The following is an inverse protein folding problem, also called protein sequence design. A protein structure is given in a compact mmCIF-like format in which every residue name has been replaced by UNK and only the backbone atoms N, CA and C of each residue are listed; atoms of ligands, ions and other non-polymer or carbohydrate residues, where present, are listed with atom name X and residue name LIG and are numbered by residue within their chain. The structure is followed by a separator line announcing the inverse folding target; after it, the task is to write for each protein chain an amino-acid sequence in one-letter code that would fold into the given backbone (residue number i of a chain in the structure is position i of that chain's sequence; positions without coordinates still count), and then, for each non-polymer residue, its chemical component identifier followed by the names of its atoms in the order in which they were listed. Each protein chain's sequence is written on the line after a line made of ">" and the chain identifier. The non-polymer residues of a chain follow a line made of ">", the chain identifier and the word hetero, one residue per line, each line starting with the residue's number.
data_IF_940808003964
#
_entry.id   IF_940808003964
#
_cell.length_a   1.000
_cell.length_b   1.000
_cell.length_c   1.000
_cell.angle_alpha   90.00
_cell.angle_beta   90.00
_cell.angle_gamma   90.00
#
_symmetry.space_group_name_H-M   'P 1'
#
loop_
_entity.id
_entity.type
_entity.pdbx_description
1 polymer ?
#
# COMPACT_ATOMS: atom_id res chain seq x y z
N UNK A 1 7.65 -5.78 11.80
CA UNK A 1 8.61 -6.25 10.97
C UNK A 1 7.02 -6.61 9.52
N UNK A 2 6.23 -7.69 9.71
CA UNK A 2 5.47 -8.26 9.12
C UNK A 2 4.51 -7.07 8.39
N UNK A 3 4.42 -6.08 8.92
CA UNK A 3 3.51 -4.22 8.52
C UNK A 3 4.10 -3.38 7.48
N UNK A 4 5.49 -3.61 7.50
CA UNK A 4 6.41 -2.87 6.37
C UNK A 4 6.63 -2.88 5.13
N UNK A 5 5.65 -4.26 4.77
CA UNK A 5 6.17 -4.98 3.25
C UNK A 5 4.87 -4.57 2.63
N UNK A 6 4.16 -4.03 2.35
CA UNK A 6 3.03 -3.29 1.62
C UNK A 6 3.46 -3.36 0.29
N UNK A 7 4.44 -3.96 -0.48
CA UNK A 7 4.56 -4.05 -2.00
C UNK A 7 4.38 -5.47 -2.28
N UNK A 8 4.51 -6.31 -1.63
CA UNK A 8 4.19 -7.58 -1.28
C UNK A 8 3.05 -8.01 -1.52
N UNK A 9 2.07 -7.28 -0.48
CA UNK A 9 0.54 -7.63 -0.94
C UNK A 9 0.13 -6.82 -2.43
N UNK A 10 0.40 -5.85 -2.72
CA UNK A 10 -0.19 -5.37 -4.13
C UNK A 10 0.53 -6.31 -5.27
N UNK A 11 1.72 -6.61 -5.06
CA UNK A 11 1.85 -7.80 -6.09
C UNK A 11 0.74 -8.98 -6.35
N UNK A 12 0.44 -9.58 -4.71
CA UNK A 12 -0.61 -10.58 -4.77
C UNK A 12 -1.89 -10.18 -5.63
N UNK A 13 -2.10 -8.77 -5.48
CA UNK A 13 -3.39 -8.06 -5.92
C UNK A 13 -3.12 -7.71 -7.60
N UNK A 14 -2.20 -8.20 -8.31
CA UNK A 14 -1.82 -7.95 -9.83
C UNK A 14 -1.72 -6.66 -10.15
N UNK A 15 -1.31 -6.03 -9.30
CA UNK A 15 -1.18 -4.21 -9.17
C UNK A 15 0.45 -4.24 -9.79
N UNK A 16 1.23 -4.92 -10.44
CA UNK A 16 2.67 -4.81 -10.86
C UNK A 16 3.01 -5.76 -11.57
N UNK A 17 3.61 -5.61 -13.11
CA UNK A 17 3.74 -6.13 -14.00
C UNK A 17 4.31 -7.68 -13.58
N UNK A 18 5.68 -8.20 -13.05
CA UNK A 18 6.27 -9.05 -12.55
C UNK A 18 7.20 -9.67 -13.54
N UNK A 19 7.06 -8.88 -14.75
CA UNK A 19 7.62 -9.69 -15.85
C UNK A 19 9.09 -9.76 -15.60
N UNK A 20 9.66 -8.56 -15.27
CA UNK A 20 11.89 -8.46 -15.23
C UNK A 20 12.36 -8.68 -13.95
N UNK A 21 13.64 -10.02 -13.85
CA UNK A 21 14.48 -10.17 -13.02
C UNK A 21 14.61 -9.16 -12.05
N UNK A 22 14.71 -7.92 -11.96
CA UNK A 22 15.11 -6.65 -11.66
C UNK A 22 13.99 -6.31 -10.55
N UNK A 23 12.45 -6.22 -10.95
CA UNK A 23 11.79 -6.19 -10.45
C UNK A 23 11.69 -7.02 -9.16
N UNK A 24 11.99 -8.98 -9.51
CA UNK A 24 12.22 -9.86 -8.69
C UNK A 24 13.08 -9.46 -7.63
N UNK A 25 13.86 -9.04 -7.77
CA UNK A 25 15.10 -8.49 -6.66
C UNK A 25 14.99 -7.65 -6.25
N UNK A 26 14.39 -6.49 -6.83
CA UNK A 26 14.00 -5.14 -5.31
C UNK A 26 12.84 -5.48 -4.92
N UNK A 27 11.93 -6.47 -4.54
CA UNK A 27 10.86 -6.85 -3.76
C UNK A 27 11.88 -8.01 -2.70
N UNK A 28 12.64 -8.91 -3.24
CA UNK A 28 12.68 -9.95 -2.74
C UNK A 28 14.47 -10.04 -2.27
N UNK A 29 15.19 -9.17 -2.20
CA UNK A 29 16.56 -9.19 -1.24
C UNK A 29 16.97 -9.02 0.21
N UNK A 30 15.48 -8.66 0.47
CA UNK A 30 15.30 -8.82 1.91
C UNK A 30 14.32 -9.39 2.23
N UNK A 31 14.06 -10.42 2.12
CA UNK A 31 12.64 -11.26 1.95
C UNK A 31 13.14 -12.53 2.51
N UNK A 32 12.38 -13.14 3.16
CA UNK A 32 13.05 -14.46 4.04
C UNK A 32 11.45 -15.09 3.24
N UNK A 33 11.39 -15.93 2.06
CA UNK A 33 10.92 -16.48 1.39
C UNK A 33 10.01 -17.75 1.97
N UNK A 34 11.03 -18.38 2.93
CA UNK A 34 10.82 -19.32 3.52
C UNK A 34 9.27 -19.51 4.66
N UNK A 35 8.96 -18.20 4.92
CA UNK A 35 8.29 -17.58 5.65
C UNK A 35 6.76 -17.81 4.77
N UNK A 36 7.32 -17.36 3.01
CA UNK A 36 6.06 -16.99 2.53
C UNK A 36 5.81 -18.81 1.55
N UNK A 37 5.46 -19.45 2.48
CA UNK A 37 5.14 -20.86 1.75
C UNK A 37 3.94 -20.87 0.53
N UNK A 38 3.41 -19.60 0.73
CA UNK A 38 2.50 -19.69 0.02
C UNK A 38 2.94 -18.93 -2.09
N UNK A 39 2.85 -19.99 -3.15
CA UNK A 39 3.15 -19.44 -4.02
C UNK A 39 2.34 -18.37 -4.63
N UNK A 40 2.85 -17.55 -4.95
CA UNK A 40 3.09 -16.03 -5.02
C UNK A 40 2.17 -15.59 -6.23
N UNK A 41 1.10 -16.15 -6.60
CA UNK A 41 1.23 -15.81 -8.09
C UNK A 41 -0.52 -15.15 -8.15
N UNK A 42 0.13 -13.80 -8.81
CA UNK A 42 -0.50 -12.20 -8.87
C UNK A 42 -2.16 -12.82 -9.44
N UNK A 43 -2.85 -12.36 -8.80
CA UNK A 43 -4.43 -12.37 -9.55
C UNK A 43 -4.67 -12.07 -10.68
N UNK A 44 -4.84 -12.84 -11.80
CA UNK A 44 -5.84 -12.26 -12.88
C UNK A 44 -6.88 -11.47 -12.83
N UNK A 45 -7.27 -11.41 -11.65
CA UNK A 45 -8.58 -10.30 -11.62
C UNK A 45 -8.27 -9.11 -11.16
N UNK A 46 -8.61 -8.16 -12.43
CA UNK A 46 -9.45 -6.45 -11.55
C UNK A 46 -9.05 -6.48 -10.54
N UNK A 47 -8.49 -5.45 -9.98
CA UNK A 47 -8.43 -5.11 -8.72
C UNK A 47 -8.64 -3.90 -8.62
N UNK A 48 -9.99 -3.01 -8.21
CA UNK A 48 -9.69 -1.57 -7.74
C UNK A 48 -9.43 -1.26 -6.55
N UNK A 49 -8.08 -0.87 -6.01
CA UNK A 49 -7.88 -0.67 -4.62
C UNK A 49 -7.81 1.01 -4.03
N UNK A 50 -9.02 1.23 -2.88
CA UNK A 50 -9.53 2.84 -2.76
C UNK A 50 -9.21 2.53 -1.00
N UNK A 51 -9.41 3.77 -0.77
CA UNK A 51 -9.41 3.83 1.24
C UNK A 51 -10.77 4.58 1.23
N UNK A 52 -11.24 3.92 2.30
CA UNK A 52 -12.53 4.05 2.69
C UNK A 52 -12.91 5.25 3.47
N UNK A 53 -11.83 6.22 3.18
CA UNK A 53 -12.60 7.75 3.64
C UNK A 53 -12.31 8.17 2.19
N UNK A 54 -11.95 8.01 0.82
CA UNK A 54 -12.34 8.25 -0.47
C UNK A 54 -14.00 8.14 -1.01
N UNK A 55 -14.47 7.18 -0.05
CA UNK A 55 -15.64 6.93 0.38
C UNK A 55 -16.63 8.51 0.47
N UNK A 56 -16.08 9.26 1.56
CA UNK A 56 -16.96 10.26 2.01
C UNK A 56 -16.11 11.65 1.71
N UNK A 57 -15.20 11.98 1.05
CA UNK A 57 -13.99 12.68 1.18
C UNK A 57 -15.18 14.35 0.67
N UNK A 58 -14.39 14.86 1.46
CA UNK A 58 -14.93 16.43 1.83
C UNK A 58 -14.70 17.41 0.58
N UNK A 59 -13.56 16.93 0.05
CA UNK A 59 -13.19 17.35 -1.57
C UNK A 59 -14.31 16.86 -2.55
N UNK A 60 -15.08 17.77 -2.84
CA UNK A 60 -16.51 17.65 -4.45
C UNK A 60 -15.76 16.63 -5.45
N UNK A 61 -14.29 17.30 -6.15
CA UNK A 61 -13.88 17.16 -7.01
C UNK A 61 -13.19 16.11 -7.25
N UNK A 62 -12.60 15.85 -5.89
CA UNK A 62 -11.96 14.29 -5.76
C UNK A 62 -12.65 13.15 -5.20
N UNK A 63 -13.76 13.53 -4.72
CA UNK A 63 -15.11 12.20 -4.52
C UNK A 63 -15.70 12.22 -6.24
N UNK A 64 -15.63 13.33 -6.83
CA UNK A 64 -16.11 13.02 -8.10
C UNK A 64 -15.26 12.05 -9.38
N UNK A 65 -13.69 12.12 -8.80
CA UNK A 65 -12.74 11.60 -9.58
C UNK A 65 -13.24 9.90 -9.48
N UNK A 66 -12.88 10.24 -8.18
CA UNK A 66 -13.37 9.01 -7.19
C UNK A 66 -14.45 7.85 -7.79
N UNK A 67 -15.72 8.43 -7.78
CA UNK A 67 -16.92 7.96 -8.20
C UNK A 67 -16.36 7.70 -10.08
N UNK A 68 -16.59 8.08 -10.69
CA UNK A 68 -16.37 8.58 -12.01
C UNK A 68 -15.09 6.84 -12.23
N UNK A 69 -14.35 6.92 -11.38
CA UNK A 69 -13.19 6.45 -11.71
C UNK A 69 -13.54 4.62 -11.35
N UNK A 70 -14.33 4.75 -9.98
CA UNK A 70 -15.01 3.18 -9.53
C UNK A 70 -16.12 2.91 -10.43
N UNK A 71 -17.29 3.53 -11.34
CA UNK A 71 -18.05 3.82 -12.27
C UNK A 71 -17.17 3.10 -13.07
N UNK A 72 -16.81 3.35 -14.02
CA UNK A 72 -15.64 3.07 -14.76
C UNK A 72 -15.23 1.58 -15.12
N UNK A 73 -14.71 1.39 -13.63
CA UNK A 73 -13.97 -0.16 -13.50
C UNK A 73 -15.24 -1.06 -12.99
N UNK A 74 -16.35 -0.95 -12.57
CA UNK A 74 -17.57 -1.67 -12.19
C UNK A 74 -18.62 -1.66 -13.96
N UNK A 75 -18.31 -0.67 -14.95
CA UNK A 75 -19.06 -1.05 -16.04
C UNK A 75 -20.41 -0.27 -15.82
N UNK A 76 -20.31 1.17 -14.06
CA UNK A 76 -21.53 1.70 -14.00
C UNK A 76 -21.41 3.31 -14.53
N UNK A 77 -22.48 3.91 -15.37
CA UNK A 77 -22.30 5.45 -15.86
C UNK A 77 -22.03 6.23 -14.36
N UNK A 78 -23.15 6.39 -13.45
CA UNK A 78 -23.35 7.18 -12.28
C UNK A 78 -23.31 6.29 -10.97
N UNK A 79 -22.47 6.67 -10.18
CA UNK A 79 -22.87 5.72 -9.14
C UNK A 79 -23.33 6.68 -7.87
N UNK A 80 -24.11 8.01 -8.03
CA UNK A 80 -24.63 8.92 -7.35
C UNK A 80 -23.56 9.33 -6.27
N UNK A 81 -24.46 9.88 -5.08
CA UNK A 81 -23.57 9.96 -4.04
C UNK A 81 -22.99 9.12 -2.81
N UNK A 82 -22.52 8.85 -2.27
CA UNK A 82 -21.93 7.60 -1.63
C UNK A 82 -22.13 8.44 -0.33
N UNK A 83 -22.69 7.44 0.75
CA UNK A 83 -23.01 7.39 1.88
C UNK A 83 -21.71 8.07 2.79
N UNK A 84 -21.62 8.89 3.52
CA UNK A 84 -20.53 9.57 4.63
C UNK A 84 -19.97 8.23 5.47
N UNK A 85 -18.78 7.47 5.61
CA UNK A 85 -18.57 6.63 6.62
C UNK A 85 -17.84 7.32 7.62
N UNK A 86 -18.73 7.91 8.55
CA UNK A 86 -17.38 8.14 9.80
C UNK A 86 -16.18 7.02 9.93
N UNK A 87 -15.27 6.80 9.30
CA UNK A 87 -14.08 6.43 9.50
C UNK A 87 -13.58 7.25 10.79
N UNK A 88 -13.99 6.71 12.12
CA UNK A 88 -13.36 7.21 13.49
C UNK A 88 -12.05 6.67 13.39
N UNK A 89 -11.13 7.59 12.90
CA UNK A 89 -9.86 7.53 13.42
C UNK A 89 -9.85 7.25 14.66
N UNK A 90 -9.54 5.96 15.44
CA UNK A 90 -9.39 5.83 16.56
C UNK A 90 -8.61 6.03 17.08
N UNK A 91 -8.35 7.79 18.17
CA UNK A 91 -7.26 8.65 18.41
C UNK A 91 -6.35 7.13 19.32
N UNK A 92 -5.07 7.18 19.14
CA UNK A 92 -3.98 6.62 19.66
C UNK A 92 -4.08 7.13 21.20
N UNK A 93 -4.74 5.80 21.91
CA UNK A 93 -4.45 5.61 23.30
C UNK A 93 -3.31 6.26 24.07
N UNK A 94 -3.02 7.05 25.32
CA UNK A 94 -2.56 7.75 25.62
C UNK A 94 -1.30 6.55 26.37
N UNK A 95 -2.06 5.42 27.10
CA UNK A 95 -0.86 4.02 26.91
C UNK A 95 -0.28 3.42 25.75
N UNK A 96 -0.59 3.49 24.46
CA UNK A 96 -0.02 3.27 23.28
C UNK A 96 0.86 4.33 23.02
N UNK A 97 0.69 5.87 22.86
CA UNK A 97 1.61 7.19 23.10
C UNK A 97 2.85 6.50 23.92
N UNK A 98 2.72 6.73 25.06
CA UNK A 98 3.80 6.29 26.02
C UNK A 98 4.70 5.43 25.57
N UNK A 99 4.24 4.49 24.49
CA UNK A 99 4.78 3.08 24.39
C UNK A 99 6.16 3.41 23.20
N UNK A 100 5.27 4.14 22.49
CA UNK A 100 5.70 4.78 21.36
C UNK A 100 7.25 4.67 21.35
N UNK A 101 8.15 4.29 20.92
CA UNK A 101 9.55 4.65 20.23
C UNK A 101 9.93 5.47 19.25
N UNK A 102 11.29 6.62 20.04
CA UNK A 102 11.80 7.51 18.75
C UNK A 102 12.42 6.67 17.78
N UNK A 103 11.90 6.20 16.32
CA UNK A 103 13.47 5.91 16.04
C UNK A 103 14.68 6.40 15.49
N UNK A 104 14.05 8.16 15.83
CA UNK A 104 15.25 8.75 15.62
C UNK A 104 16.58 9.35 16.67
N UNK A 105 16.13 8.18 17.95
CA UNK A 105 16.85 8.35 18.94
C UNK A 105 18.34 7.44 18.44
N UNK A 106 19.52 7.67 18.72
CA UNK A 106 20.75 7.68 18.39
C UNK A 106 21.10 5.73 18.56
N UNK A 107 20.56 5.38 19.90
CA UNK A 107 20.41 3.44 20.07
C UNK A 107 19.11 3.44 18.39
N UNK A 108 18.80 3.76 18.09
CA UNK A 108 18.07 3.14 16.82
C UNK A 108 18.32 3.34 15.44
N UNK A 109 19.88 3.96 15.31
CA UNK A 109 20.42 3.97 14.46
C UNK A 109 20.31 2.49 13.30
N UNK A 110 20.98 1.93 14.06
CA UNK A 110 20.92 0.50 13.13
C UNK A 110 19.72 0.00 12.56
N UNK A 111 18.46 0.30 13.40
CA UNK A 111 17.33 0.04 12.75
C UNK A 111 17.27 1.03 11.41
N UNK A 112 17.13 2.49 11.74
CA UNK A 112 16.87 3.32 10.63
C UNK A 112 17.86 3.10 9.22
N UNK A 113 18.91 2.55 9.65
CA UNK A 113 19.84 2.12 8.33
C UNK A 113 18.94 1.56 7.46
N UNK A 114 18.69 0.20 8.18
CA UNK A 114 17.91 -0.91 7.84
C UNK A 114 16.76 -0.31 6.49
N UNK A 115 15.49 -0.08 7.72
CA UNK A 115 14.80 0.94 7.15
C UNK A 115 14.78 1.64 6.08
N UNK A 116 15.84 2.55 6.11
CA UNK A 116 15.80 3.41 4.78
C UNK A 116 17.07 2.94 3.34
N UNK A 117 17.60 1.27 4.16
CA UNK A 117 18.14 0.64 2.85
C UNK A 117 16.54 0.25 2.13
N UNK A 118 15.48 -0.54 2.64
CA UNK A 118 14.37 -1.15 2.43
C UNK A 118 13.81 0.19 1.77
N UNK A 119 13.72 1.31 1.95
CA UNK A 119 13.11 2.49 1.41
C UNK A 119 13.31 3.08 -0.06
N UNK A 120 14.47 3.16 0.03
CA UNK A 120 15.14 3.42 -1.41
C UNK A 120 14.90 2.21 -2.28
N UNK A 121 15.14 0.99 -1.90
CA UNK A 121 14.75 -0.44 -2.91
C UNK A 121 12.81 -0.28 -3.19
N UNK A 122 11.96 -0.02 -2.34
CA UNK A 122 10.95 -0.13 -2.38
C UNK A 122 10.26 1.52 -3.44
N UNK A 123 11.21 2.71 -3.05
CA UNK A 123 10.64 3.65 -3.90
C UNK A 123 11.36 3.34 -5.46
N UNK A 124 12.73 2.90 -5.30
CA UNK A 124 13.35 2.07 -6.73
C UNK A 124 11.91 1.62 -7.48
N UNK A 125 11.10 0.24 -6.88
CA UNK A 125 10.38 -0.41 -7.47
C UNK A 125 8.90 0.33 -7.60
N UNK A 126 8.23 1.47 -6.81
CA UNK A 126 7.38 2.16 -6.94
C UNK A 126 7.17 2.85 -8.38
N UNK A 127 8.69 3.50 -8.85
CA UNK A 127 9.10 4.53 -9.72
C UNK A 127 9.36 3.90 -10.55
N UNK A 128 9.53 2.91 -10.85
CA UNK A 128 10.29 1.41 -12.22
C UNK A 128 8.51 0.58 -12.72
N UNK A 129 8.21 -0.29 -11.83
CA UNK A 129 6.98 -0.73 -11.72
C UNK A 129 5.67 -0.59 -11.56
N UNK A 130 5.35 -0.08 -10.47
CA UNK A 130 3.88 0.47 -9.91
C UNK A 130 3.61 1.67 -10.50
N UNK A 131 4.09 2.77 -11.08
CA UNK A 131 3.29 3.73 -11.43
C UNK A 131 3.35 3.59 -13.01
N UNK A 132 3.59 2.92 -13.78
CA UNK A 132 3.36 2.69 -14.87
C UNK A 132 2.77 1.07 -14.98
N UNK A 133 2.12 0.60 -14.03
CA UNK A 133 1.13 -0.47 -14.28
C UNK A 133 -0.58 -0.15 -14.28
#
# INVERSE_FOLDING_TARGET
>A
VKKSRFHLNLVGLGKTPMDSDLEWKLLLENTDMTAFNFGFVPTSMKVFLYEIGQLADANITRAHQFRSDLGRFIGVDDLGEMVKINAAHKSISQAAQERMISICDEEHNHLREVLMTNARDVSRWVKLFFLDS
#
